data_IF_144136412664
#
_entry.id   IF_144136412664
#
_cell.length_a   1.000
_cell.length_b   1.000
_cell.length_c   1.000
_cell.angle_alpha   90.00
_cell.angle_beta   90.00
_cell.angle_gamma   90.00
#
_symmetry.space_group_name_H-M   'P 1'
#
loop_
_entity.id
_entity.type
_entity.pdbx_description
1 polymer ?
#
# COMPACT_ATOMS: atom_id res chain seq x y z
N UNK A 1 3.79 18.59 -13.43
CA UNK A 1 3.17 17.53 -12.17
C UNK A 1 4.06 16.27 -12.37
N UNK A 2 4.39 15.49 -13.37
CA UNK A 2 4.75 14.26 -13.07
C UNK A 2 6.31 13.98 -12.42
N UNK A 3 7.05 15.09 -11.91
CA UNK A 3 8.53 14.95 -11.38
C UNK A 3 8.16 14.56 -10.06
N UNK A 4 7.09 14.84 -9.08
CA UNK A 4 6.89 14.33 -7.48
C UNK A 4 6.39 13.24 -7.33
N UNK A 5 5.58 12.70 -8.31
CA UNK A 5 4.99 11.05 -8.22
C UNK A 5 5.92 10.74 -8.74
N UNK A 6 7.10 10.52 -9.77
CA UNK A 6 7.71 9.55 -10.03
C UNK A 6 8.84 9.45 -9.14
N UNK A 7 9.41 10.78 -8.71
CA UNK A 7 10.30 10.39 -6.96
C UNK A 7 9.75 9.81 -6.20
N UNK A 8 8.11 9.88 -5.85
CA UNK A 8 7.80 9.14 -4.31
C UNK A 8 7.86 7.38 -4.90
N UNK A 9 7.38 7.30 -6.23
CA UNK A 9 7.77 6.06 -6.62
C UNK A 9 8.84 5.46 -6.63
N UNK A 10 9.77 5.87 -7.08
CA UNK A 10 11.11 5.71 -6.60
C UNK A 10 11.69 5.19 -5.65
N UNK A 11 11.19 5.90 -4.57
CA UNK A 11 11.41 6.27 -3.29
C UNK A 11 10.91 4.69 -2.38
N UNK A 12 9.76 4.75 -2.95
CA UNK A 12 8.89 3.74 -2.49
C UNK A 12 9.50 2.46 -2.83
N UNK A 13 9.47 2.20 -4.45
CA UNK A 13 10.45 1.20 -5.00
C UNK A 13 11.60 0.36 -4.23
N UNK A 14 12.60 1.50 -4.33
CA UNK A 14 14.17 1.52 -3.56
C UNK A 14 13.89 0.66 -1.97
N UNK A 15 12.92 1.39 -1.35
CA UNK A 15 12.62 1.12 0.09
C UNK A 15 12.08 -0.25 -0.28
N UNK A 16 11.27 -0.89 -0.45
CA UNK A 16 11.16 -1.91 -0.73
C UNK A 16 11.73 -3.28 -1.05
N UNK A 17 12.22 -2.79 -2.06
CA UNK A 17 14.19 -3.58 -2.73
C UNK A 17 14.57 -3.57 -1.29
N UNK A 18 15.27 -3.05 -0.56
CA UNK A 18 16.22 -3.04 0.38
C UNK A 18 15.42 -3.79 1.62
N UNK A 19 14.18 -3.50 1.76
CA UNK A 19 13.41 -4.43 3.04
C UNK A 19 13.46 -5.78 2.17
N UNK A 20 13.08 -6.06 1.43
CA UNK A 20 13.48 -7.79 1.45
C UNK A 20 14.79 -7.86 1.32
N UNK A 21 15.49 -7.68 1.17
CA UNK A 21 17.22 -8.15 1.72
C UNK A 21 17.25 -8.64 3.06
N UNK A 22 15.90 -8.00 3.82
CA UNK A 22 16.43 -8.20 5.10
C UNK A 22 14.81 -8.86 5.74
N UNK A 23 14.63 -9.62 5.22
CA UNK A 23 13.20 -10.10 5.21
C UNK A 23 12.12 -9.65 5.57
N UNK A 24 11.75 -8.35 5.98
CA UNK A 24 10.56 -7.28 6.50
C UNK A 24 9.72 -6.94 5.44
N UNK A 25 8.32 -6.56 5.77
CA UNK A 25 7.19 -6.49 4.84
C UNK A 25 7.57 -5.48 4.02
N UNK A 26 7.36 -5.41 3.17
CA UNK A 26 7.15 -3.97 1.75
C UNK A 26 6.02 -3.00 2.89
N UNK A 27 6.40 -1.66 2.44
CA UNK A 27 5.83 -0.74 3.04
C UNK A 27 5.05 -0.49 1.68
N UNK A 28 3.65 0.40 2.27
CA UNK A 28 2.71 0.95 1.33
C UNK A 28 2.58 2.20 1.49
N UNK A 29 2.19 2.63 0.45
CA UNK A 29 2.58 4.76 0.24
C UNK A 29 1.41 5.10 1.16
N UNK A 30 1.76 6.46 1.45
CA UNK A 30 0.82 7.36 2.14
C UNK A 30 1.12 8.91 1.76
N UNK A 31 -0.46 8.78 1.15
CA UNK A 31 -0.44 10.59 0.63
C UNK A 31 -0.46 11.49 2.02
N UNK A 32 -1.23 10.89 2.78
CA UNK A 32 -1.14 12.18 4.18
C UNK A 32 0.56 11.99 4.57
N UNK A 33 1.18 10.98 4.48
CA UNK A 33 2.71 11.22 5.24
C UNK A 33 3.00 11.96 4.27
N UNK A 34 3.11 11.73 3.01
CA UNK A 34 3.45 12.48 1.61
C UNK A 34 3.09 14.30 1.87
N UNK A 35 2.34 14.28 2.17
CA UNK A 35 1.58 15.89 2.98
C UNK A 35 2.55 16.30 3.95
N UNK A 36 2.53 15.43 5.36
CA UNK A 36 3.31 16.09 6.62
C UNK A 36 5.03 16.15 6.02
N UNK A 37 5.66 15.15 5.80
CA UNK A 37 6.80 15.23 4.86
C UNK A 37 7.42 16.05 4.11
N UNK A 38 6.26 16.72 3.11
CA UNK A 38 6.82 17.85 1.74
C UNK A 38 6.44 19.05 2.68
N UNK A 39 5.14 19.55 3.71
CA UNK A 39 5.14 20.55 4.78
C UNK A 39 6.74 20.96 5.68
N UNK A 40 7.18 19.76 6.23
CA UNK A 40 8.71 19.60 6.34
C UNK A 40 9.55 19.81 6.14
N UNK A 41 9.85 19.14 4.93
CA UNK A 41 11.03 19.37 3.64
C UNK A 41 10.57 20.85 3.20
N UNK A 42 9.53 21.42 3.09
CA UNK A 42 9.68 22.91 3.05
C UNK A 42 10.23 24.00 4.07
N UNK A 43 9.41 23.86 5.48
CA UNK A 43 9.84 24.03 6.03
C UNK A 43 11.27 24.23 6.72
N UNK A 44 12.35 22.67 6.43
CA UNK A 44 13.75 22.93 6.59
C UNK A 44 14.09 23.47 5.64
N UNK A 45 14.13 24.25 4.04
CA UNK A 45 14.47 24.60 3.23
C UNK A 45 14.93 26.14 3.71
N UNK A 46 14.01 26.90 4.44
CA UNK A 46 14.45 28.23 5.50
C UNK A 46 15.04 27.80 6.24
N UNK A 47 15.50 26.70 7.18
CA UNK A 47 16.37 26.50 8.31
C UNK A 47 17.51 26.38 7.84
N UNK A 48 18.28 26.88 8.43
CA UNK A 48 19.97 27.37 9.03
C UNK A 48 20.50 25.31 9.66
N UNK A 49 19.53 24.59 9.91
CA UNK A 49 20.33 23.05 11.24
C UNK A 49 19.06 22.14 10.78
N UNK A 50 19.15 21.05 10.19
CA UNK A 50 18.76 20.22 9.69
C UNK A 50 18.21 19.78 11.34
N UNK A 51 16.75 19.73 11.72
CA UNK A 51 16.04 18.98 12.97
C UNK A 51 15.06 18.35 12.63
N UNK A 52 14.70 17.10 13.83
CA UNK A 52 13.54 16.78 13.07
C UNK A 52 12.27 17.34 13.13
N UNK A 53 11.22 16.39 12.81
CA UNK A 53 9.57 17.07 12.75
C UNK A 53 9.09 17.25 14.13
N UNK A 54 8.04 18.27 14.27
CA UNK A 54 7.44 18.05 15.98
C UNK A 54 7.10 16.49 15.75
N UNK A 55 5.81 16.11 14.67
CA UNK A 55 5.77 14.87 14.77
C UNK A 55 6.35 14.07 15.03
N UNK A 56 7.74 13.56 14.85
CA UNK A 56 8.62 12.49 14.86
C UNK A 56 9.05 12.83 16.19
N UNK A 57 9.45 14.29 16.70
CA UNK A 57 9.77 14.45 18.00
C UNK A 57 8.28 13.92 19.34
N UNK A 58 7.22 13.91 19.09
CA UNK A 58 6.20 13.24 19.57
C UNK A 58 5.73 11.60 19.59
N UNK A 59 6.62 11.23 18.84
CA UNK A 59 7.02 9.73 18.69
C UNK A 59 5.54 9.15 17.59
N UNK A 60 4.82 10.25 16.92
CA UNK A 60 3.99 10.09 15.98
C UNK A 60 4.26 9.46 14.55
N UNK A 61 5.28 9.55 14.00
CA UNK A 61 5.68 9.02 12.98
C UNK A 61 7.85 8.99 12.82
N UNK A 62 7.81 7.49 12.14
CA UNK A 62 9.40 7.25 12.15
C UNK A 62 9.61 9.33 11.13
N UNK A 63 11.14 8.73 10.99
CA UNK A 63 11.25 10.43 10.32
C UNK A 63 12.81 9.77 9.84
N UNK A 64 13.53 10.00 8.12
CA UNK A 64 14.53 10.09 8.04
C UNK A 64 14.64 11.59 7.12
N UNK A 65 15.80 11.97 7.13
CA UNK A 65 16.07 13.35 6.39
C UNK A 65 17.36 13.23 5.62
N UNK A 66 17.29 13.46 4.60
CA UNK A 66 18.69 14.08 3.90
C UNK A 66 18.76 15.84 3.26
N UNK A 67 19.63 15.98 2.67
CA UNK A 67 20.02 17.48 2.57
C UNK A 67 21.01 17.22 1.69
N UNK A 68 21.00 18.43 0.65
CA UNK A 68 22.00 17.94 -0.21
C UNK A 68 22.31 19.54 -0.62
N UNK A 69 23.38 20.50 -0.67
CA UNK A 69 24.04 21.77 -0.62
C UNK A 69 25.20 21.91 -1.85
N UNK A 70 25.29 22.67 -2.96
CA UNK A 70 25.62 23.10 -3.79
C UNK A 70 25.72 24.20 -4.10
N UNK A 71 27.33 24.93 -4.73
CA UNK A 71 27.39 26.32 -5.36
C UNK A 71 26.37 26.25 -6.28
N UNK A 72 26.01 25.47 -7.37
CA UNK A 72 25.08 25.25 -8.41
C UNK A 72 23.63 25.93 -7.89
N UNK A 73 22.97 26.36 -8.88
CA UNK A 73 21.51 27.31 -8.77
C UNK A 73 20.59 25.76 -8.48
N UNK A 74 21.03 25.07 -9.57
CA UNK A 74 20.18 23.53 -9.60
C UNK A 74 20.29 22.69 -8.69
N UNK A 75 20.07 22.22 -7.38
CA UNK A 75 20.36 20.97 -6.81
C UNK A 75 19.19 20.31 -6.76
N UNK A 76 19.24 18.89 -7.22
CA UNK A 76 18.25 17.73 -6.83
C UNK A 76 18.94 16.40 -6.58
N UNK A 77 18.03 15.70 -5.85
CA UNK A 77 18.29 14.44 -5.28
C UNK A 77 17.01 13.55 -5.66
N UNK A 78 17.44 12.31 -6.60
CA UNK A 78 16.55 11.70 -7.31
C UNK A 78 16.11 10.29 -6.33
N UNK A 79 14.75 9.69 -6.25
CA UNK A 79 14.53 8.85 -5.55
C UNK A 79 15.17 7.51 -5.13
N UNK A 80 15.35 6.58 -6.14
CA UNK A 80 16.78 6.10 -5.31
C UNK A 80 18.20 6.31 -5.00
N UNK A 81 18.16 7.69 -5.25
CA UNK A 81 19.70 8.20 -4.54
C UNK A 81 19.44 8.14 -3.09
N UNK A 82 18.36 8.95 -2.69
CA UNK A 82 19.06 9.60 -0.97
C UNK A 82 18.17 8.02 -0.33
N UNK A 83 17.53 7.15 -0.95
CA UNK A 83 17.07 5.72 -0.43
C UNK A 83 18.49 5.00 -0.31
N UNK A 84 19.39 4.83 -1.21
CA UNK A 84 20.60 4.14 -1.10
C UNK A 84 21.24 4.79 -0.03
N UNK A 85 21.40 6.00 -0.46
CA UNK A 85 22.37 6.73 0.68
C UNK A 85 21.95 6.65 2.27
N UNK A 86 20.31 6.90 2.75
CA UNK A 86 19.84 6.00 3.61
C UNK A 86 20.28 4.91 4.05
N UNK A 87 20.49 3.89 3.22
CA UNK A 87 20.44 2.60 3.60
C UNK A 87 22.11 2.10 3.56
N UNK A 88 22.72 2.95 2.74
CA UNK A 88 24.31 2.93 3.47
C UNK A 88 24.55 3.37 4.83
N UNK A 89 24.01 3.88 5.15
CA UNK A 89 23.87 4.50 6.88
C UNK A 89 24.30 2.93 7.42
N UNK A 90 23.29 1.70 7.50
CA UNK A 90 24.14 0.23 7.58
C UNK A 90 25.40 0.08 7.90
N UNK A 91 26.48 0.26 7.16
CA UNK A 91 27.51 0.30 7.53
C UNK A 91 28.64 1.15 8.71
N UNK A 92 27.24 1.75 9.62
CA UNK A 92 27.58 2.19 10.71
C UNK A 92 26.88 1.32 11.45
N UNK A 93 26.08 0.84 11.59
CA UNK A 93 24.78 -0.04 12.71
C UNK A 93 26.18 -1.33 13.08
N UNK A 94 25.80 -2.18 14.25
CA UNK A 94 26.28 -3.08 14.89
C UNK A 94 25.11 -3.58 14.66
N UNK A 95 24.97 -5.13 14.49
CA UNK A 95 23.78 -5.74 14.18
C UNK A 95 23.80 -6.91 15.53
N UNK A 96 24.83 -6.80 16.33
CA UNK A 96 24.79 -7.65 17.95
C UNK A 96 24.68 -6.97 18.72
N UNK A 97 24.91 -5.51 18.35
CA UNK A 97 24.78 -4.51 20.15
C UNK A 97 23.83 -3.44 19.77
N UNK A 98 23.19 -3.63 18.31
CA UNK A 98 22.10 -2.91 18.44
C UNK A 98 22.61 -0.94 18.21
N UNK A 99 23.78 -0.83 17.91
CA UNK A 99 24.34 0.38 17.82
C UNK A 99 24.82 0.94 16.78
N UNK A 100 24.47 2.39 16.57
CA UNK A 100 24.82 3.13 15.62
C UNK A 100 24.99 4.28 14.81
N UNK A 101 25.67 5.03 14.29
CA UNK A 101 24.59 6.58 13.53
C UNK A 101 24.05 5.84 12.65
N UNK A 102 22.95 4.95 12.45
CA UNK A 102 22.24 4.37 11.32
C UNK A 102 20.51 4.84 11.55
N UNK A 103 20.39 5.65 12.23
CA UNK A 103 18.80 6.13 12.23
C UNK A 103 18.08 6.23 11.06
N UNK A 104 18.80 6.20 9.85
CA UNK A 104 17.48 6.44 8.14
C UNK A 104 17.75 4.91 8.53
N UNK A 105 18.69 4.34 8.30
CA UNK A 105 18.87 2.88 7.94
C UNK A 105 17.92 1.54 8.63
N UNK A 106 18.09 2.13 9.83
CA UNK A 106 17.05 1.05 10.94
C UNK A 106 15.71 1.64 10.41
N UNK A 107 15.23 2.71 10.44
CA UNK A 107 14.24 3.30 10.10
C UNK A 107 13.37 2.83 8.78
N UNK A 108 14.22 2.59 7.86
CA UNK A 108 13.99 1.91 6.72
C UNK A 108 13.83 0.84 6.48
N UNK A 109 14.40 0.09 7.53
CA UNK A 109 14.21 -1.62 7.55
C UNK A 109 13.06 -2.21 8.55
N UNK A 110 13.30 -1.07 9.24
CA UNK A 110 11.66 -1.39 10.58
C UNK A 110 11.04 -2.24 10.13
N UNK A 111 11.52 -3.56 10.67
CA UNK A 111 9.96 -4.70 10.54
C UNK A 111 8.50 -3.93 10.74
N UNK A 112 8.24 -3.44 12.28
CA UNK A 112 7.10 -3.23 12.08
C UNK A 112 6.21 -1.84 11.60
N UNK A 113 7.54 -1.46 10.60
CA UNK A 113 6.69 0.31 10.01
C UNK A 113 5.97 -0.81 8.60
N UNK A 114 5.26 0.08 8.11
CA UNK A 114 3.71 -0.45 7.19
C UNK A 114 3.75 0.81 6.21
N UNK A 115 3.65 2.08 6.79
CA UNK A 115 3.66 3.33 5.33
C UNK A 115 4.86 4.23 5.56
N UNK A 116 5.19 4.57 4.29
CA UNK A 116 5.79 5.47 4.29
C UNK A 116 5.30 6.90 3.31
N UNK A 117 5.47 8.23 3.50
CA UNK A 117 5.38 8.97 2.58
C UNK A 117 6.12 9.97 2.49
N UNK A 118 7.05 10.68 1.39
CA UNK A 118 8.00 11.68 1.14
C UNK A 118 7.43 13.17 0.72
N UNK A 119 8.68 13.65 1.09
CA UNK A 119 8.73 15.15 0.65
C UNK A 119 9.86 15.52 -0.16
N UNK A 120 10.20 16.50 -0.78
CA UNK A 120 11.26 16.79 -1.23
C UNK A 120 10.66 18.51 -1.38
N UNK A 121 12.14 19.53 -0.91
CA UNK A 121 11.85 21.07 -1.02
C UNK A 121 13.56 20.85 -1.97
N UNK A 122 13.60 22.09 -2.68
CA UNK A 122 14.21 22.58 -3.39
C UNK A 122 14.38 24.28 -3.36
N UNK A 123 15.62 24.73 -3.09
CA UNK A 123 16.23 26.36 -3.09
C UNK A 123 17.26 26.34 -3.83
N UNK A 124 17.46 27.59 -4.30
CA UNK A 124 19.12 27.98 -4.88
C UNK A 124 20.09 27.38 -3.98
N UNK A 125 21.35 26.03 -5.00
CA UNK A 125 21.87 25.39 -4.04
C UNK A 125 21.67 24.59 -2.85
N UNK A 126 20.20 24.41 -3.03
CA UNK A 126 20.05 23.05 -1.58
C UNK A 126 18.84 22.30 -2.09
N UNK A 127 18.88 20.88 -1.58
CA UNK A 127 17.61 20.65 -2.00
C UNK A 127 17.51 19.40 -0.51
N UNK A 128 16.56 19.47 -0.01
CA UNK A 128 16.06 18.67 1.36
C UNK A 128 14.74 17.11 0.69
N UNK A 129 14.98 15.95 1.56
CA UNK A 129 14.14 14.77 1.23
C UNK A 129 13.51 15.03 3.00
N UNK A 130 12.60 14.69 2.88
CA UNK A 130 11.96 14.27 3.99
C UNK A 130 11.26 12.65 4.00
N UNK A 131 11.07 11.47 4.45
CA UNK A 131 10.31 10.44 4.55
C UNK A 131 10.34 10.73 5.90
N UNK A 132 8.44 10.32 5.83
CA UNK A 132 7.57 10.09 7.19
C UNK A 132 7.38 8.45 7.45
N UNK A 133 7.18 7.56 8.18
CA UNK A 133 6.99 6.60 8.56
C UNK A 133 5.98 6.11 9.48
N UNK A 134 5.27 5.38 9.47
CA UNK A 134 4.12 4.59 10.33
C UNK A 134 4.09 3.20 10.02
N UNK A 135 4.03 2.80 11.25
CA UNK A 135 4.39 3.35 12.66
C UNK A 135 5.67 3.85 12.65
N UNK A 136 5.92 4.53 13.54
CA UNK A 136 7.50 5.13 14.15
C UNK A 136 8.78 3.21 14.17
N UNK A 137 9.63 3.69 13.29
CA UNK A 137 10.59 2.66 13.85
C UNK A 137 11.94 3.13 15.12
N UNK A 138 12.56 2.89 15.23
CA UNK A 138 14.05 3.44 15.71
C UNK A 138 13.17 3.21 17.23
N UNK A 139 12.50 2.38 17.87
CA UNK A 139 11.56 2.25 19.21
C UNK A 139 12.82 1.73 20.24
N UNK A 140 13.21 2.45 20.83
CA UNK A 140 14.41 2.05 22.42
C UNK A 140 13.62 0.56 22.69
N UNK A 141 14.79 -0.54 22.90
CA UNK A 141 14.86 -2.23 23.40
C UNK A 141 13.66 -2.93 22.60
N UNK A 142 13.20 -2.19 21.28
CA UNK A 142 12.78 -3.35 19.93
C UNK A 142 13.48 -3.87 18.42
N UNK A 143 15.30 -3.24 18.87
CA UNK A 143 15.79 -3.14 17.60
C UNK A 143 15.89 -4.60 16.80
N UNK A 144 16.21 -5.82 17.53
CA UNK A 144 16.58 -6.94 17.26
C UNK A 144 15.42 -7.77 16.73
N UNK A 145 13.71 -7.27 17.11
CA UNK A 145 13.11 -7.48 16.43
C UNK A 145 12.43 -6.97 15.38
N UNK A 146 13.38 -6.00 14.79
CA UNK A 146 12.54 -5.17 13.59
C UNK A 146 13.80 -4.73 12.57
N UNK A 147 15.11 -4.81 12.96
CA UNK A 147 16.48 -4.48 12.03
C UNK A 147 17.53 -6.41 11.84
N UNK A 148 16.87 -6.97 11.07
CA UNK A 148 17.84 -8.13 11.00
C UNK A 148 18.75 -7.52 9.94
N UNK A 149 19.64 -8.89 9.61
CA UNK A 149 20.76 -8.48 8.60
C UNK A 149 20.40 -8.86 7.63
N UNK A 150 21.01 -8.37 6.46
CA UNK A 150 20.90 -9.27 5.06
C UNK A 150 20.67 -10.96 4.68
N UNK A 151 19.79 -11.07 4.11
CA UNK A 151 19.88 -12.60 3.79
C UNK A 151 20.84 -13.22 2.63
N UNK A 152 21.73 -12.21 2.28
CA UNK A 152 23.09 -12.77 1.93
C UNK A 152 24.40 -12.55 2.92
N UNK A 153 24.03 -12.47 4.01
CA UNK A 153 25.36 -11.72 5.19
C UNK A 153 25.74 -10.57 4.34
N UNK A 154 26.66 -9.81 5.83
CA UNK A 154 27.02 -8.45 5.15
C UNK A 154 28.06 -8.28 4.16
N UNK A 155 27.65 -7.44 3.52
CA UNK A 155 28.66 -7.42 2.25
C UNK A 155 30.29 -7.26 2.55
N UNK A 156 30.51 -8.26 2.33
CA UNK A 156 32.66 -8.48 2.55
C UNK A 156 32.83 -8.41 0.92
N UNK A 157 33.59 -7.74 0.57
CA UNK A 157 34.02 -7.32 -0.92
C UNK A 157 34.18 -8.34 -1.76
N UNK A 158 34.22 -8.00 -2.60
CA UNK A 158 34.74 -8.75 -4.13
C UNK A 158 34.12 -10.49 -4.47
N UNK A 159 33.69 -10.59 -5.73
CA UNK A 159 33.42 -11.55 -6.96
C UNK A 159 32.58 -12.24 -6.98
N UNK A 160 32.27 -12.04 -8.50
CA UNK A 160 31.50 -12.77 -9.61
C UNK A 160 31.57 -14.25 -9.23
N UNK A 161 30.69 -15.15 -9.76
CA UNK A 161 29.90 -15.72 -10.73
C UNK A 161 29.05 -16.16 -10.28
N UNK A 162 27.56 -16.29 -11.16
CA UNK A 162 26.38 -17.44 -10.94
C UNK A 162 26.29 -18.63 -12.39
N UNK A 163 25.61 -19.37 -11.40
CA UNK A 163 24.97 -20.58 -12.40
C UNK A 163 23.61 -20.26 -12.75
N UNK A 164 22.69 -20.29 -13.25
CA UNK A 164 20.84 -20.56 -14.17
C UNK A 164 20.46 -20.25 -14.88
N UNK A 165 19.74 -21.67 -16.23
CA UNK A 165 19.68 -21.12 -17.28
C UNK A 165 18.82 -20.22 -17.49
N UNK A 166 19.63 -19.84 -19.11
CA UNK A 166 18.48 -18.41 -19.43
C UNK A 166 17.75 -19.34 -20.64
N UNK A 167 16.66 -18.61 -21.55
CA UNK A 167 16.42 -18.77 -22.86
C UNK A 167 16.76 -17.59 -23.55
N UNK A 168 17.48 -16.82 -24.08
CA UNK A 168 17.90 -15.80 -24.71
C UNK A 168 17.33 -15.26 -25.76
N UNK A 169 16.50 -14.37 -26.88
CA UNK A 169 16.70 -14.12 -28.65
C UNK A 169 16.74 -12.50 -27.68
N UNK A 170 17.47 -11.66 -28.89
CA UNK A 170 17.95 -10.61 -29.09
C UNK A 170 17.35 -9.52 -28.18
N UNK A 171 18.32 -8.44 -27.45
CA UNK A 171 17.74 -8.09 -26.49
C UNK A 171 16.73 -7.72 -25.50
N UNK A 172 15.94 -9.38 -25.46
CA UNK A 172 14.74 -9.41 -24.38
C UNK A 172 14.94 -10.60 -23.42
N UNK A 173 15.38 -10.52 -22.19
CA UNK A 173 15.11 -11.64 -21.49
C UNK A 173 13.80 -11.98 -21.32
N UNK A 174 13.08 -12.88 -21.50
CA UNK A 174 11.61 -13.91 -20.86
C UNK A 174 11.43 -14.36 -20.11
N UNK A 175 11.21 -14.51 -18.55
CA UNK A 175 11.09 -15.97 -17.72
C UNK A 175 9.42 -16.09 -17.62
N UNK A 176 9.45 -16.81 -17.76
CA UNK A 176 7.84 -17.27 -17.65
C UNK A 176 7.36 -18.40 -16.45
N UNK A 177 7.03 -18.02 -15.49
CA UNK A 177 6.51 -19.07 -14.32
C UNK A 177 5.36 -19.11 -13.91
N UNK A 178 4.70 -20.77 -14.50
CA UNK A 178 3.25 -20.96 -14.33
C UNK A 178 3.44 -22.13 -13.26
N UNK A 179 2.19 -21.44 -11.65
CA UNK A 179 2.12 -21.69 -10.87
C UNK A 179 0.70 -22.65 -10.72
N UNK A 180 0.58 -23.43 -10.35
CA UNK A 180 -1.03 -24.07 -10.25
C UNK A 180 -1.31 -24.05 -8.70
N UNK A 181 -2.20 -23.26 -8.69
CA UNK A 181 -2.82 -22.69 -7.19
C UNK A 181 -4.66 -23.71 -7.05
N UNK A 182 -4.25 -24.39 -5.78
CA UNK A 182 -5.69 -24.76 -5.42
C UNK A 182 -6.08 -24.14 -4.58
N UNK A 183 -7.08 -23.25 -4.02
CA UNK A 183 -7.76 -22.29 -3.30
C UNK A 183 -8.33 -23.30 -2.31
N UNK A 184 -9.16 -23.11 -1.37
CA UNK A 184 -9.49 -24.07 0.14
C UNK A 184 -10.68 -24.32 -0.60
N UNK A 185 -11.64 -23.70 -1.32
CA UNK A 185 -12.87 -24.26 -2.13
C UNK A 185 -12.65 -25.34 -2.79
N UNK A 186 -11.63 -25.71 -3.44
CA UNK A 186 -11.13 -26.52 -3.95
C UNK A 186 -11.09 -25.83 -5.82
N UNK A 187 -10.95 -24.43 -5.73
CA UNK A 187 -11.02 -23.98 -7.31
C UNK A 187 -9.75 -23.66 -7.55
N UNK A 188 -9.54 -24.51 -8.49
CA UNK A 188 -7.93 -24.76 -9.17
C UNK A 188 -7.60 -23.19 -10.82
N UNK A 189 -6.63 -22.59 -10.15
CA UNK A 189 -6.54 -21.24 -11.20
C UNK A 189 -4.84 -21.82 -11.47
N UNK A 190 -4.32 -21.62 -13.07
CA UNK A 190 -3.23 -21.07 -13.29
C UNK A 190 -2.54 -20.17 -13.09
N UNK A 191 -2.00 -19.49 -12.31
CA UNK A 191 -1.32 -18.07 -12.30
C UNK A 191 0.02 -18.01 -13.20
N UNK A 192 -0.23 -17.14 -14.18
CA UNK A 192 1.09 -17.55 -15.29
C UNK A 192 1.75 -15.97 -15.27
N UNK A 193 3.14 -15.94 -14.11
CA UNK A 193 3.74 -14.84 -14.11
C UNK A 193 4.74 -14.70 -14.97
N UNK A 194 4.55 -13.81 -16.06
CA UNK A 194 5.76 -13.24 -16.87
C UNK A 194 6.88 -12.34 -16.90
N UNK A 195 8.34 -12.43 -16.70
CA UNK A 195 9.11 -11.39 -16.26
C UNK A 195 9.44 -11.27 -17.51
N UNK A 196 9.78 -9.68 -18.25
CA UNK A 196 10.37 -9.57 -19.54
C UNK A 196 11.49 -8.26 -19.16
N UNK A 197 12.53 -8.83 -18.51
CA UNK A 197 13.54 -7.82 -18.82
C UNK A 197 14.15 -7.31 -20.29
N UNK A 198 14.10 -6.20 -20.62
CA UNK A 198 14.87 -5.53 -21.64
C UNK A 198 15.56 -4.16 -21.87
N UNK A 199 16.97 -4.68 -22.17
CA UNK A 199 17.77 -3.22 -22.23
C UNK A 199 17.83 -2.31 -23.03
N UNK A 200 17.63 -1.11 -22.96
CA UNK A 200 17.15 0.38 -23.59
C UNK A 200 18.56 0.58 -24.28
N UNK A 201 18.28 1.41 -25.14
CA UNK A 201 19.57 2.10 -26.10
C UNK A 201 20.53 2.53 -25.04
N UNK A 202 20.09 3.04 -24.01
CA UNK A 202 21.62 3.67 -22.85
C UNK A 202 21.66 2.84 -21.85
N UNK A 203 21.55 1.58 -21.77
CA UNK A 203 22.10 -0.07 -21.43
C UNK A 203 21.52 -0.02 -20.26
N UNK A 204 20.52 0.88 -20.05
CA UNK A 204 19.49 0.48 -18.61
C UNK A 204 18.51 -0.74 -18.94
N UNK A 205 18.43 -1.88 -17.84
CA UNK A 205 17.70 -2.86 -17.77
C UNK A 205 16.37 -2.69 -17.20
N UNK A 206 15.29 -2.64 -17.90
CA UNK A 206 13.97 -2.32 -17.32
C UNK A 206 13.00 -3.66 -17.58
N UNK A 207 12.59 -4.02 -16.21
CA UNK A 207 12.32 -5.00 -15.79
C UNK A 207 10.62 -5.09 -15.83
N UNK A 208 9.91 -5.70 -16.40
CA UNK A 208 8.15 -5.79 -16.56
C UNK A 208 7.79 -7.17 -15.88
N UNK A 209 6.83 -7.07 -14.62
CA UNK A 209 6.01 -8.35 -14.10
C UNK A 209 4.82 -7.90 -14.77
N UNK A 210 3.78 -8.86 -15.27
CA UNK A 210 2.65 -9.24 -15.74
C UNK A 210 2.13 -10.48 -15.33
N UNK A 211 1.30 -10.81 -14.31
CA UNK A 211 0.49 -11.71 -13.79
C UNK A 211 -1.28 -11.90 -14.33
N UNK A 212 -0.98 -13.11 -14.71
CA UNK A 212 -2.47 -13.17 -15.50
C UNK A 212 -3.01 -14.85 -15.04
N UNK A 213 -3.89 -14.63 -15.02
CA UNK A 213 -5.35 -16.21 -14.07
C UNK A 213 -5.70 -16.72 -15.22
N UNK A 214 -5.70 -17.85 -14.86
CA UNK A 214 -6.23 -18.38 -16.27
C UNK A 214 -7.52 -19.61 -15.85
N UNK A 215 -8.87 -19.64 -15.61
CA UNK A 215 -9.51 -20.49 -15.22
C UNK A 215 -9.35 -21.76 -15.74
N UNK A 216 -9.70 -22.78 -14.90
CA UNK A 216 -10.19 -24.24 -15.43
C UNK A 216 -11.25 -24.31 -15.84
N UNK A 217 -12.09 -24.37 -16.96
CA UNK A 217 -13.22 -23.89 -17.99
C UNK A 217 -13.63 -24.72 -17.20
N UNK A 218 -14.73 -24.94 -16.38
CA UNK A 218 -16.10 -25.89 -16.75
C UNK A 218 -17.05 -24.71 -16.54
N UNK A 219 -18.25 -25.32 -17.67
CA UNK A 219 -19.02 -24.31 -18.22
C UNK A 219 -20.45 -24.87 -17.33
N UNK A 220 -21.76 -24.16 -17.66
CA UNK A 220 -22.87 -24.00 -17.52
C UNK A 220 -23.58 -22.40 -16.63
N UNK A 221 -24.84 -21.98 -16.92
CA UNK A 221 -25.58 -21.55 -17.74
C UNK A 221 -26.29 -20.81 -17.55
N UNK A 222 -26.72 -20.22 -18.15
CA UNK A 222 -28.07 -19.00 -19.14
C UNK A 222 -29.09 -18.59 -18.05
N UNK A 223 -29.34 -17.53 -18.26
CA UNK A 223 -29.77 -16.24 -19.05
C UNK A 223 -31.08 -15.58 -18.83
N UNK A 224 -30.42 -14.24 -18.55
CA UNK A 224 -31.96 -12.76 -19.09
C UNK A 224 -31.33 -11.87 -19.67
N UNK A 225 -31.64 -11.64 -21.25
CA UNK A 225 -31.05 -10.31 -21.61
C UNK A 225 -31.80 -9.31 -21.32
N UNK A 226 -31.83 -8.06 -21.16
CA UNK A 226 -32.56 -6.92 -22.04
C UNK A 226 -30.99 -5.90 -22.49
N UNK A 227 -31.86 -5.77 -23.91
CA UNK A 227 -30.97 -5.32 -25.27
C UNK A 227 -30.45 -3.86 -24.93
N UNK A 228 -29.89 -3.10 -26.14
CA UNK A 228 -28.95 -2.32 -26.12
C UNK A 228 -29.35 -0.51 -26.43
N UNK A 229 -29.42 0.56 -25.75
CA UNK A 229 -29.66 1.70 -26.05
C UNK A 229 -28.94 2.66 -25.52
N UNK A 230 -28.09 3.64 -26.70
CA UNK A 230 -27.43 4.84 -26.44
C UNK A 230 -27.13 5.52 -25.66
N UNK A 231 -25.67 5.64 -25.14
CA UNK A 231 -25.35 7.05 -24.46
C UNK A 231 -25.76 7.18 -22.78
N UNK A 232 -25.01 6.26 -21.99
CA UNK A 232 -25.62 6.66 -20.90
C UNK A 232 -23.98 6.82 -19.62
N UNK A 233 -24.43 7.27 -18.57
CA UNK A 233 -23.50 7.66 -17.61
C UNK A 233 -23.10 5.58 -16.93
N UNK A 234 -22.25 5.61 -16.44
CA UNK A 234 -22.04 4.56 -15.73
C UNK A 234 -22.97 4.04 -14.98
N UNK A 235 -23.51 2.74 -15.13
CA UNK A 235 -24.99 2.74 -14.21
C UNK A 235 -24.49 2.72 -12.60
N UNK A 236 -25.11 3.15 -11.78
CA UNK A 236 -24.59 2.83 -10.25
C UNK A 236 -24.20 4.28 -10.01
N UNK A 237 -24.07 5.44 -9.84
CA UNK A 237 -22.95 6.37 -9.51
C UNK A 237 -24.26 7.63 -9.14
N UNK A 238 -25.01 7.60 -9.45
CA UNK A 238 -25.87 8.50 -8.31
C UNK A 238 -25.77 8.59 -6.87
N UNK A 239 -26.45 9.73 -6.71
CA UNK A 239 -26.39 10.16 -5.04
C UNK A 239 -26.98 8.73 -4.17
N UNK A 240 -28.19 8.54 -4.96
CA UNK A 240 -29.18 7.86 -4.16
C UNK A 240 -28.58 6.44 -3.98
N UNK A 241 -27.94 6.30 -5.10
CA UNK A 241 -27.52 4.69 -5.63
C UNK A 241 -25.62 4.30 -4.28
N UNK A 242 -25.07 5.14 -4.53
CA UNK A 242 -23.48 5.57 -3.29
C UNK A 242 -24.43 5.39 -2.13
N UNK A 243 -25.22 6.39 -1.34
CA UNK A 243 -25.85 6.19 -0.01
C UNK A 243 -26.26 4.76 0.21
N UNK A 244 -27.41 4.40 -0.42
CA UNK A 244 -28.15 2.96 -0.61
C UNK A 244 -26.91 1.33 -0.53
N UNK A 245 -25.80 1.71 -1.41
CA UNK A 245 -24.59 0.78 -1.31
C UNK A 245 -24.13 0.84 0.13
N UNK A 246 -23.52 2.43 0.41
CA UNK A 246 -22.81 2.33 1.84
C UNK A 246 -23.81 1.75 2.94
N UNK A 247 -25.43 1.99 3.12
CA UNK A 247 -26.20 1.08 3.98
C UNK A 247 -26.00 0.20 3.83
N UNK A 248 -26.06 -0.74 2.98
CA UNK A 248 -25.75 -2.83 2.65
C UNK A 248 -24.52 -2.65 3.49
N UNK A 249 -23.33 -2.27 2.47
CA UNK A 249 -21.90 -2.34 3.57
C UNK A 249 -22.30 -1.98 4.85
N UNK A 250 -22.32 -1.10 5.34
CA UNK A 250 -22.77 -1.26 6.77
C UNK A 250 -23.46 -2.22 7.64
N UNK A 251 -24.83 -2.97 6.69
CA UNK A 251 -25.17 -4.14 7.43
C UNK A 251 -24.49 -5.25 7.66
N UNK A 252 -24.00 -5.42 6.08
CA UNK A 252 -22.85 -7.06 6.03
C UNK A 252 -21.88 -6.61 7.32
N UNK A 253 -21.26 -5.00 7.70
CA UNK A 253 -20.23 -4.99 8.40
C UNK A 253 -20.92 -5.90 10.21
N UNK A 254 -22.13 -5.29 10.39
CA UNK A 254 -23.00 -5.64 11.45
C UNK A 254 -23.37 -6.90 11.46
N UNK A 255 -23.40 -7.77 10.41
CA UNK A 255 -23.41 -8.75 10.18
C UNK A 255 -22.37 -9.88 11.32
N UNK A 256 -21.20 -9.50 10.10
CA UNK A 256 -19.72 -9.98 10.77
C UNK A 256 -19.69 -9.29 12.41
N UNK A 257 -19.37 -8.06 12.59
CA UNK A 257 -19.41 -7.93 13.76
C UNK A 257 -20.21 -8.56 14.94
N UNK A 258 -21.54 -8.67 15.34
CA UNK A 258 -22.36 -9.29 15.41
C UNK A 258 -21.26 -10.75 15.78
N UNK A 259 -21.12 -11.77 15.26
CA UNK A 259 -20.53 -13.01 15.00
C UNK A 259 -18.86 -12.91 16.73
N UNK A 260 -18.94 -11.39 16.19
CA UNK A 260 -17.49 -11.42 17.33
C UNK A 260 -17.75 -10.65 18.61
N UNK A 261 -19.43 -10.46 18.89
CA UNK A 261 -19.93 -9.38 20.22
C UNK A 261 -19.87 -7.85 20.00
N UNK A 262 -18.99 -7.43 18.68
CA UNK A 262 -18.65 -5.87 18.30
C UNK A 262 -19.94 -5.43 18.12
N UNK A 263 -19.88 -4.31 18.82
CA UNK A 263 -21.16 -3.09 18.51
C UNK A 263 -21.34 -2.52 17.22
N UNK A 264 -22.58 -2.62 17.00
CA UNK A 264 -22.75 -2.25 15.38
C UNK A 264 -22.88 -0.86 15.19
N UNK A 265 -21.62 -0.54 13.63
CA UNK A 265 -21.78 0.87 13.25
C UNK A 265 -22.48 1.19 12.71
N UNK A 266 -22.80 2.57 12.65
CA UNK A 266 -23.82 3.90 12.56
C UNK A 266 -22.96 4.26 11.16
N UNK A 267 -23.85 3.54 9.91
CA UNK A 267 -23.65 4.48 8.86
C UNK A 267 -23.52 6.23 9.34
N UNK A 268 -22.61 7.00 8.65
CA UNK A 268 -22.45 8.19 8.51
C UNK A 268 -22.13 8.95 7.46
N UNK A 269 -23.06 9.59 6.97
CA UNK A 269 -22.85 10.45 5.29
C UNK A 269 -21.82 11.45 5.54
N UNK A 270 -20.92 12.15 6.14
CA UNK A 270 -19.97 12.78 6.08
C UNK A 270 -18.81 12.07 5.92
N UNK A 271 -18.51 10.80 6.57
CA UNK A 271 -17.69 9.84 6.23
C UNK A 271 -17.98 9.37 4.90
N UNK A 272 -19.05 8.89 4.71
CA UNK A 272 -18.94 8.58 2.89
C UNK A 272 -18.91 9.78 2.22
N UNK A 273 -19.33 10.95 2.14
CA UNK A 273 -18.58 11.81 1.32
C UNK A 273 -17.06 11.97 1.10
N UNK A 274 -16.16 11.38 2.66
CA UNK A 274 -15.06 11.24 2.11
C UNK A 274 -14.34 10.42 1.77
N UNK A 275 -15.31 9.35 2.01
CA UNK A 275 -14.74 8.10 1.18
C UNK A 275 -15.00 8.31 -0.39
N UNK A 276 -15.80 8.55 -0.66
CA UNK A 276 -16.29 8.71 -2.32
C UNK A 276 -15.92 9.30 -2.69
N UNK A 277 -14.71 10.51 -2.40
CA UNK A 277 -13.67 11.35 -2.63
C UNK A 277 -12.57 10.81 -2.95
N UNK A 278 -12.35 9.94 -2.14
CA UNK A 278 -11.22 9.02 -2.00
C UNK A 278 -11.05 7.95 -2.95
N UNK A 279 -12.47 7.06 -3.25
CA UNK A 279 -12.44 6.16 -4.46
C UNK A 279 -12.58 7.21 -5.41
N UNK A 280 -12.96 8.02 -5.97
CA UNK A 280 -12.87 8.63 -6.83
C UNK A 280 -11.52 9.05 -7.30
N UNK A 281 -10.34 9.30 -6.64
CA UNK A 281 -9.08 10.01 -6.66
C UNK A 281 -8.45 8.59 -7.30
N UNK A 282 -8.22 7.25 -6.21
CA UNK A 282 -7.87 5.80 -6.11
C UNK A 282 -7.92 5.43 -7.76
N UNK A 283 -9.08 5.48 -8.30
CA UNK A 283 -9.70 4.65 -9.33
C UNK A 283 -8.35 5.18 -10.29
N UNK A 284 -8.03 6.67 -10.74
CA UNK A 284 -7.04 6.53 -11.61
C UNK A 284 -5.71 6.86 -11.01
N UNK A 285 -5.52 5.92 -9.97
CA UNK A 285 -4.05 6.09 -9.65
C UNK A 285 -3.41 4.54 -9.92
N UNK A 286 -1.91 4.64 -10.17
CA UNK A 286 -1.94 3.07 -10.60
C UNK A 286 -1.35 2.04 -9.57
N UNK A 287 -1.83 2.34 -8.04
CA UNK A 287 -1.38 1.80 -6.89
C UNK A 287 -2.10 2.85 -6.06
N UNK A 288 -2.38 1.59 -5.24
CA UNK A 288 -3.49 1.24 -4.04
C UNK A 288 -2.18 2.80 -3.11
N UNK A 289 -3.01 4.20 -2.42
CA UNK A 289 -2.24 4.52 -1.07
C UNK A 289 -3.57 4.65 0.16
N UNK A 290 -3.05 5.03 1.61
CA UNK A 290 -4.08 5.10 2.08
C UNK A 290 -4.30 6.68 2.30
N UNK A 291 -5.51 7.40 2.00
CA UNK A 291 -5.58 8.63 2.00
C UNK A 291 -5.29 9.42 3.26
N UNK A 292 -5.50 8.58 4.39
CA UNK A 292 -4.88 9.98 5.76
C UNK A 292 -5.89 11.11 5.78
N UNK A 293 -7.28 10.73 5.49
CA UNK A 293 -7.97 11.41 5.87
C UNK A 293 -8.34 12.03 7.89
N UNK A 294 -8.53 12.65 7.95
CA UNK A 294 -8.95 12.95 10.03
C UNK A 294 -10.01 13.38 9.61
N UNK A 295 -10.45 12.99 10.98
CA UNK A 295 -12.44 13.29 10.90
C UNK A 295 -12.64 13.67 12.67
N UNK A 296 -12.68 14.75 12.86
CA UNK A 296 -12.73 15.37 14.64
C UNK A 296 -11.47 15.25 15.07
N UNK A 297 -10.18 15.78 14.58
CA UNK A 297 -9.16 15.48 14.63
C UNK A 297 -8.29 14.37 15.07
N UNK A 298 -8.95 13.39 14.23
CA UNK A 298 -8.73 11.86 14.36
C UNK A 298 -8.03 11.43 13.15
N UNK A 299 -7.36 10.46 12.90
CA UNK A 299 -7.06 9.71 11.77
C UNK A 299 -8.07 8.58 11.74
N UNK A 300 -8.51 8.86 10.18
CA UNK A 300 -9.61 7.83 10.06
C UNK A 300 -8.80 5.91 9.82
N UNK A 301 -9.76 5.14 10.31
CA UNK A 301 -9.59 3.65 10.11
C UNK A 301 -9.55 3.85 8.45
N UNK A 302 -9.06 2.93 7.32
CA UNK A 302 -9.14 2.73 6.46
C UNK A 302 -8.86 0.83 5.93
N UNK A 303 -10.27 0.33 5.00
CA UNK A 303 -9.94 -0.78 4.43
C UNK A 303 -10.24 0.08 2.85
N UNK A 304 -9.28 -0.74 1.66
CA UNK A 304 -9.65 -0.57 0.45
C UNK A 304 -9.51 -1.50 -0.29
N UNK A 305 -10.41 -1.86 -1.31
CA UNK A 305 -10.43 -2.92 -2.49
C UNK A 305 -10.47 -1.98 -3.86
N UNK A 306 -9.27 -2.55 -4.45
CA UNK A 306 -9.41 -2.19 -6.12
C UNK A 306 -9.66 -3.83 -6.79
N UNK A 307 -10.12 -3.71 -7.34
CA UNK A 307 -10.77 -5.15 -8.82
C UNK A 307 -10.74 -4.63 -10.07
N UNK A 308 -10.19 -5.61 -11.22
CA UNK A 308 -10.32 -5.26 -12.21
C UNK A 308 -11.46 -5.90 -12.58
N UNK A 309 -12.58 -5.56 -13.76
CA UNK A 309 -13.79 -6.71 -14.23
C UNK A 309 -13.67 -6.00 -16.12
N UNK A 310 -13.91 -6.93 -16.44
CA UNK A 310 -14.17 -6.97 -18.13
C UNK A 310 -15.62 -6.39 -18.41
N UNK A 311 -16.55 -6.30 -17.33
CA UNK A 311 -17.91 -5.68 -17.50
C UNK A 311 -17.68 -4.30 -16.39
N UNK A 312 -19.01 -3.60 -16.72
CA UNK A 312 -18.91 -2.46 -15.93
C UNK A 312 -19.96 -2.78 -14.64
N UNK A 313 -19.10 -3.66 -13.85
CA UNK A 313 -20.82 -4.21 -12.43
C UNK A 313 -19.75 -4.09 -11.65
N UNK A 314 -20.39 -3.64 -10.64
CA UNK A 314 -20.28 -2.94 -9.31
C UNK A 314 -19.90 -4.29 -9.00
N UNK A 315 -18.81 -4.88 -7.36
CA UNK A 315 -18.99 -5.43 -6.67
C UNK A 315 -20.31 -5.79 -5.33
N UNK A 316 -20.67 -6.41 -5.06
CA UNK A 316 -21.81 -6.32 -4.17
C UNK A 316 -21.47 -5.73 -2.50
N UNK A 317 -22.26 -5.55 -1.92
CA UNK A 317 -21.96 -5.51 -0.13
C UNK A 317 -21.36 -6.47 0.39
N UNK A 318 -22.30 -7.98 -0.20
CA UNK A 318 -21.45 -8.83 0.66
C UNK A 318 -20.19 -9.43 0.15
N UNK A 319 -20.07 -9.41 -1.49
CA UNK A 319 -18.56 -9.69 -1.98
C UNK A 319 -17.50 -8.76 -1.13
N UNK A 320 -17.44 -7.64 -1.13
CA UNK A 320 -16.70 -6.74 -0.66
C UNK A 320 -16.20 -6.51 0.86
N UNK A 321 -17.57 -7.07 1.94
CA UNK A 321 -16.87 -7.45 2.65
C UNK A 321 -16.48 -8.42 3.13
N UNK A 322 -17.11 -9.38 2.43
CA UNK A 322 -16.50 -10.56 2.80
C UNK A 322 -14.50 -11.14 2.26
N UNK A 323 -14.82 -10.28 1.64
CA UNK A 323 -13.70 -10.39 0.68
C UNK A 323 -12.22 -9.73 1.72
N UNK A 324 -12.23 -8.71 2.65
CA UNK A 324 -12.05 -8.06 4.23
C UNK A 324 -12.22 -9.15 5.13
N UNK A 325 -13.18 -9.65 5.23
CA UNK A 325 -13.66 -10.44 6.64
C UNK A 325 -12.87 -12.25 6.70
N UNK A 326 -12.72 -12.26 5.13
CA UNK A 326 -12.10 -13.94 4.74
C UNK A 326 -10.53 -14.03 5.40
N UNK A 327 -9.60 -12.83 5.79
CA UNK A 327 -8.42 -12.42 6.14
C UNK A 327 -8.54 -13.13 7.74
N UNK A 328 -10.06 -13.56 8.33
CA UNK A 328 -10.06 -14.02 9.88
C UNK A 328 -9.30 -15.50 10.02
N UNK A 329 -9.15 -15.95 8.77
CA UNK A 329 -8.32 -17.70 8.62
C UNK A 329 -7.01 -17.52 8.70
N UNK A 330 -6.31 -16.28 8.96
CA UNK A 330 -5.22 -16.03 9.23
C UNK A 330 -4.70 -15.42 10.69
N UNK A 331 -5.75 -14.57 11.16
CA UNK A 331 -5.94 -13.86 12.30
C UNK A 331 -5.56 -14.74 13.17
N UNK A 332 -4.51 -14.44 14.54
CA UNK A 332 -3.98 -15.65 15.87
C UNK A 332 -4.86 -14.50 16.57
N UNK A 333 -6.05 -15.32 17.33
CA UNK A 333 -7.05 -14.50 18.46
C UNK A 333 -5.93 -14.59 19.57
N UNK A 334 -6.71 -13.41 20.47
CA UNK A 334 -5.69 -13.11 21.78
C UNK A 334 -4.00 -13.02 22.03
N UNK A 335 -3.53 -12.48 20.77
CA UNK A 335 -2.37 -12.53 20.47
C UNK A 335 -2.45 -10.90 19.76
N UNK A 336 -1.50 -10.38 20.14
CA UNK A 336 -0.89 -8.59 19.63
C UNK A 336 -0.43 -8.75 18.16
N UNK A 337 -0.50 -8.69 16.79
CA UNK A 337 0.26 -9.11 16.01
C UNK A 337 1.07 -8.29 15.37
N UNK A 338 2.20 -8.53 14.98
CA UNK A 338 3.62 -7.84 14.48
C UNK A 338 3.43 -7.42 13.38
N UNK A 339 2.23 -7.78 12.50
CA UNK A 339 1.67 -7.30 10.98
C UNK A 339 0.29 -7.69 11.22
N UNK A 340 -0.17 -6.17 10.56
CA UNK A 340 -1.77 -6.33 9.84
C UNK A 340 -1.65 -7.15 8.48
N UNK A 341 -0.51 -6.47 7.74
CA UNK A 341 -0.80 -7.31 6.65
C UNK A 341 -1.53 -8.57 5.86
N UNK A 342 -2.25 -8.49 5.30
CA UNK A 342 -3.05 -9.75 5.01
C UNK A 342 -4.13 -10.19 6.59
N UNK A 343 -4.25 -9.08 7.85
CA UNK A 343 -5.14 -9.30 8.42
C UNK A 343 -6.24 -8.56 8.99
N UNK A 344 -5.24 -7.13 8.27
CA UNK A 344 -6.09 -5.68 8.66
C UNK A 344 -7.30 -5.44 8.01
N UNK A 345 -7.90 -5.85 7.09
CA UNK A 345 -9.11 -6.03 6.36
C UNK A 345 -9.69 -6.57 7.74
N UNK A 346 -9.59 -7.78 7.86
CA UNK A 346 -10.91 -8.28 9.15
C UNK A 346 -10.42 -7.76 10.09
N UNK A 347 -9.65 -7.71 10.63
CA UNK A 347 -9.15 -6.48 12.19
C UNK A 347 -9.98 -5.03 12.14
N UNK A 348 -9.93 -4.79 11.25
CA UNK A 348 -10.71 -3.25 11.19
C UNK A 348 -12.11 -3.49 10.86
N UNK A 349 -13.19 -4.62 10.15
CA UNK A 349 -14.09 -5.41 10.03
C UNK A 349 -14.96 -5.28 11.54
N UNK A 350 -13.84 -5.81 12.58
CA UNK A 350 -14.80 -6.48 13.77
C UNK A 350 -14.27 -5.99 14.77
N UNK A 351 -13.55 -4.39 14.55
CA UNK A 351 -12.50 -3.74 15.85
C UNK A 351 -13.90 -2.91 16.77
N UNK A 352 -13.71 -4.06 17.82
CA UNK A 352 -14.82 -3.28 18.83
C UNK A 352 -15.46 -1.61 18.86
N UNK A 353 -14.13 -0.95 19.18
CA UNK A 353 -13.92 0.52 19.69
C UNK A 353 -14.38 1.41 17.89
N UNK A 354 -14.27 0.69 16.91
CA UNK A 354 -15.26 1.71 15.41
C UNK A 354 -16.44 1.55 15.68
N UNK A 355 -16.80 2.73 15.73
CA UNK A 355 -18.47 3.43 15.81
C UNK A 355 -19.21 3.53 14.62
N UNK A 356 -18.37 4.32 13.96
CA UNK A 356 -19.27 5.00 12.73
C UNK A 356 -18.45 4.45 11.35
N UNK A 357 -19.37 4.34 10.47
CA UNK A 357 -18.70 3.79 9.36
C UNK A 357 -19.10 4.53 8.03
N UNK A 358 -17.83 5.27 7.22
CA UNK A 358 -18.28 6.00 5.74
C UNK A 358 -17.94 4.75 4.47
N UNK A 359 -18.56 5.09 3.30
CA UNK A 359 -18.50 4.43 2.28
C UNK A 359 -18.31 5.21 1.01
N UNK A 360 -17.31 4.38 -0.02
CA UNK A 360 -17.46 4.94 -1.03
C UNK A 360 -16.96 4.32 -2.42
N UNK A 361 -17.56 4.62 -3.56
CA UNK A 361 -16.92 3.56 -4.50
C UNK A 361 -16.80 4.41 -6.03
N UNK A 362 -15.95 3.97 -6.85
CA UNK A 362 -15.96 4.53 -7.96
C UNK A 362 -15.26 3.57 -9.52
N UNK A 363 -15.55 3.99 -10.52
CA UNK A 363 -15.07 3.24 -11.04
C UNK A 363 -14.86 3.74 -12.43
N UNK A 364 -13.87 3.60 -13.16
CA UNK A 364 -12.98 4.06 -14.66
C UNK A 364 -12.64 3.27 -15.61
N UNK A 365 -13.76 3.23 -16.70
CA UNK A 365 -13.21 2.36 -18.48
C UNK A 365 -11.49 2.45 -18.31
N UNK A 366 -11.30 1.57 -18.68
CA UNK A 366 -10.07 1.18 -19.02
C UNK A 366 -9.40 1.98 -20.40
N UNK A 367 -8.88 3.02 -20.36
CA UNK A 367 -8.33 3.76 -21.71
C UNK A 367 -6.68 2.98 -21.95
N UNK A 368 -7.09 1.84 -22.88
CA UNK A 368 -6.13 1.45 -23.27
C UNK A 368 -5.05 2.57 -24.42
N UNK A 369 -3.28 2.15 -24.77
CA UNK A 369 -3.41 2.66 -25.94
C UNK A 369 -3.87 2.33 -27.27
N UNK A 370 -4.10 3.32 -27.93
CA UNK A 370 -5.32 2.60 -29.40
C UNK A 370 -4.03 1.67 -30.13
N UNK A 371 -4.81 0.57 -30.14
CA UNK A 371 -4.28 -0.38 -30.65
C UNK A 371 -4.34 -2.00 -30.31
N UNK A 372 -4.79 -1.92 -29.22
CA UNK A 372 -4.74 -3.56 -28.45
C UNK A 372 -6.06 -4.04 -28.26
N UNK A 373 -6.00 -4.93 -28.83
CA UNK A 373 -7.41 -6.51 -28.88
C UNK A 373 -8.39 -6.61 -27.76
N UNK A 374 -7.67 -6.14 -26.27
CA UNK A 374 -8.45 -6.58 -24.92
C UNK A 374 -9.42 -5.44 -24.77
N UNK A 375 -10.88 -6.33 -24.57
CA UNK A 375 -12.20 -5.38 -25.18
C UNK A 375 -11.53 -4.59 -23.83
N UNK A 376 -13.29 -3.94 -23.84
CA UNK A 376 -13.50 -2.88 -22.38
C UNK A 376 -13.17 -3.43 -20.81
N UNK A 377 -12.10 -2.90 -20.08
CA UNK A 377 -11.93 -3.31 -18.98
C UNK A 377 -12.53 -2.33 -18.25
N UNK A 378 -12.71 -2.42 -16.87
CA UNK A 378 -13.16 -1.23 -15.79
C UNK A 378 -12.03 -1.60 -14.37
N UNK A 379 -11.69 -0.73 -14.24
CA UNK A 379 -11.55 -0.55 -13.17
C UNK A 379 -12.09 -0.16 -11.39
N UNK A 380 -12.94 -0.71 -10.61
CA UNK A 380 -13.35 -0.32 -9.60
C UNK A 380 -12.42 -0.47 -8.47
N UNK A 381 -12.90 0.43 -7.50
CA UNK A 381 -12.11 1.08 -6.17
C UNK A 381 -13.78 1.31 -5.04
N UNK A 382 -13.32 0.56 -3.88
CA UNK A 382 -14.13 0.93 -3.08
C UNK A 382 -13.14 0.99 -1.20
N UNK A 383 -13.84 1.99 -0.70
CA UNK A 383 -13.19 2.25 0.44
C UNK A 383 -14.28 2.77 1.33
N UNK A 384 -13.67 1.97 2.72
CA UNK A 384 -14.40 2.00 3.82
C UNK A 384 -13.91 2.88 4.67
N UNK A 385 -14.05 4.01 5.36
CA UNK A 385 -13.78 4.51 6.48
C UNK A 385 -14.43 4.53 7.93
N UNK A 386 -13.39 4.09 9.15
CA UNK A 386 -14.16 3.73 10.19
C UNK A 386 -13.36 5.35 11.16
N UNK A 387 -14.41 5.52 12.17
CA UNK A 387 -13.96 6.07 13.02
C UNK A 387 -14.63 5.83 14.66
N UNK A 388 -13.94 5.53 15.33
CA UNK A 388 -12.69 5.88 15.88
C UNK A 388 -12.15 4.96 14.96
N UNK A 389 -10.53 4.64 14.63
CA UNK A 389 -9.79 3.77 13.66
C UNK A 389 -9.53 2.56 14.58
N UNK A 390 -10.04 1.55 13.83
CA UNK A 390 -9.28 0.54 14.08
C UNK A 390 -7.68 0.31 14.01
N UNK A 391 -7.27 -0.86 14.32
CA UNK A 391 -6.01 -1.88 14.18
C UNK A 391 -4.96 -0.89 14.68
N UNK A 392 -4.99 -0.11 16.09
CA UNK A 392 -4.00 0.80 17.08
C UNK A 392 -3.36 -0.79 17.91
N UNK A 393 -1.87 -0.52 17.13
CA UNK A 393 -1.16 -1.33 18.30
C UNK A 393 -1.16 -1.30 19.79
N UNK A 394 -1.16 -2.40 20.00
CA UNK A 394 -1.37 -2.88 21.55
C UNK A 394 -3.01 -2.96 21.93
N UNK A 395 -3.70 -2.76 21.02
CA UNK A 395 -5.31 -2.74 21.18
C UNK A 395 -5.86 -3.83 20.36
N UNK A 396 -5.89 -5.14 20.03
CA UNK A 396 -5.92 -6.17 19.06
C UNK A 396 -6.69 -7.19 19.92
N UNK A 397 -6.24 -7.38 20.72
CA UNK A 397 -6.58 -8.71 22.50
C UNK A 397 -8.21 -7.87 22.97
N UNK A 398 -8.25 -6.59 22.95
CA UNK A 398 -9.38 -5.91 23.43
C UNK A 398 -10.09 -5.66 22.59
N UNK A 399 -10.10 -5.66 21.22
CA UNK A 399 -10.90 -5.31 20.42
C UNK A 399 -10.87 -6.23 19.22
N UNK A 400 -10.43 -6.95 18.83
CA UNK A 400 -10.28 -8.54 18.10
C UNK A 400 -10.63 -9.82 18.55
N UNK A 401 -12.01 -9.82 19.09
CA UNK A 401 -12.68 -11.28 19.64
C UNK A 401 -12.99 -12.35 18.73
N UNK A 402 -12.67 -13.58 19.45
CA UNK A 402 -12.88 -14.92 18.81
C UNK A 402 -14.37 -14.83 18.52
N UNK A 403 -15.25 -15.35 17.04
CA UNK A 403 -16.24 -15.35 16.51
C UNK A 403 -16.77 -16.74 17.81
N UNK A 404 -18.31 -16.14 18.19
CA UNK A 404 -19.00 -16.91 19.27
C UNK A 404 -19.95 -17.95 18.69
N UNK A 405 -19.58 -18.37 17.41
CA UNK A 405 -20.29 -19.77 16.72
C UNK A 405 -19.14 -20.25 15.49
#
# INVERSE_FOLDING_TARGET
>A
MAGMDDFIEECLREHNSKRSLHNVPALRHSRALDKTAQDWAEQLISEEQIKNSPLSGRGEVGESISMRTSTASHVDIQGAEVVNQWYADMRNYNFESEKGPAGNFTQLVWGATREVGFGKARAPGKCIVVAHYRPPGNVRGHYSENVHPPAGGLPTGGGHSPIGVQQTVEGTKKTTVTENVTDPDGSKYTVRREVVESVGPDGRVKRVTSESFAEASESLCTDSSTGPGAGGSIPGNSKKDIESFGEAVTQVHNNHRARHGAPPLKYDPQLSELAQKWAEELVHMPRLSNSGYTFEGVRLGENVLSRWSTAAVYFGAQDLVDHWYQECSKYKFDTEPSSIQGIGGFTQVVWSGSQRIGVGRAMQPKSGPAGTTSGPGYKMVAVCFYYPPGNVTGQFKTNVKPSSH
#
